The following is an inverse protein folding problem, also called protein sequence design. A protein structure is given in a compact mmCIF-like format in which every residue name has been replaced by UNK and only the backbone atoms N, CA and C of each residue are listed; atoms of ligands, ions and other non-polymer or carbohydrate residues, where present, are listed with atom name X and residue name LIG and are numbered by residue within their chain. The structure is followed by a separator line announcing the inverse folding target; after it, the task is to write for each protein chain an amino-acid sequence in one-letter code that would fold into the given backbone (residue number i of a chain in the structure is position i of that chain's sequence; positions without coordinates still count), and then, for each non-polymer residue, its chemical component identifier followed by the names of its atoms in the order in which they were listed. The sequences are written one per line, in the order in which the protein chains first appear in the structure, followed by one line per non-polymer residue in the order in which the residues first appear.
data_IF_590603459937
#
_entry.id   IF_590603459937
#
_cell.length_a   1.000
_cell.length_b   1.000
_cell.length_c   1.000
_cell.angle_alpha   90.00
_cell.angle_beta   90.00
_cell.angle_gamma   90.00
#
_symmetry.space_group_name_H-M   'P 1'
#
loop_
_entity.id
_entity.type
_entity.pdbx_description
1 polymer ?
#
# COMPACT_ATOMS: atom_id res chain seq x y z
N UNK A 1 -56.73 4.62 -29.12
CA UNK A 1 -56.19 3.86 -28.94
C UNK A 1 -54.42 3.10 -29.21
N UNK A 2 -53.60 3.58 -28.19
CA UNK A 2 -52.17 3.68 -28.58
C UNK A 2 -51.54 2.89 -27.29
N UNK A 3 -51.24 1.61 -27.26
CA UNK A 3 -50.78 1.15 -26.09
C UNK A 3 -48.92 1.58 -26.35
N UNK A 4 -48.88 1.90 -24.58
CA UNK A 4 -47.64 2.34 -24.55
C UNK A 4 -47.27 0.64 -24.26
N UNK A 5 -45.78 0.29 -24.25
CA UNK A 5 -44.66 -0.83 -23.98
C UNK A 5 -44.18 -0.81 -22.54
N UNK A 6 -44.70 -1.67 -21.90
CA UNK A 6 -44.05 -1.91 -20.33
C UNK A 6 -42.90 -1.36 -20.18
N UNK A 7 -42.50 -0.86 -19.52
CA UNK A 7 -40.95 -0.67 -18.81
C UNK A 7 -40.80 -1.80 -17.78
N UNK A 8 -40.03 -2.88 -18.08
CA UNK A 8 -39.43 -3.86 -17.15
C UNK A 8 -38.49 -3.27 -16.55
N UNK A 9 -38.58 -2.87 -15.17
CA UNK A 9 -37.44 -2.72 -14.27
C UNK A 9 -36.96 -3.90 -13.48
N UNK A 10 -35.53 -4.22 -13.94
CA UNK A 10 -34.90 -5.66 -13.72
C UNK A 10 -34.06 -5.60 -12.80
N UNK A 11 -34.95 -5.78 -11.59
CA UNK A 11 -34.14 -5.28 -10.19
C UNK A 11 -33.01 -6.29 -10.89
N UNK A 12 -31.70 -5.64 -10.76
CA UNK A 12 -30.43 -6.19 -10.39
C UNK A 12 -29.86 -6.41 -8.74
N UNK A 13 -30.94 -7.52 -8.89
CA UNK A 13 -29.54 -8.36 -8.20
C UNK A 13 -28.23 -8.64 -8.05
N UNK A 14 -27.44 -8.07 -7.45
CA UNK A 14 -26.08 -8.29 -7.68
C UNK A 14 -26.33 -9.81 -6.59
N UNK A 15 -25.88 -10.54 -7.66
CA UNK A 15 -25.07 -12.39 -7.14
C UNK A 15 -24.30 -12.49 -6.29
N UNK A 16 -24.85 -12.76 -4.76
CA UNK A 16 -23.75 -12.92 -3.74
C UNK A 16 -23.45 -14.25 -4.45
N UNK A 17 -22.19 -13.89 -4.87
CA UNK A 17 -20.90 -14.72 -4.53
C UNK A 17 -20.65 -15.48 -3.59
N UNK A 18 -21.08 -16.00 -2.88
CA UNK A 18 -21.07 -16.75 -1.29
C UNK A 18 -19.63 -17.83 -2.32
N UNK A 19 -18.42 -17.69 -1.82
CA UNK A 19 -17.63 -18.56 -2.39
C UNK A 19 -17.22 -19.87 -1.18
N UNK A 20 -17.70 -21.10 -1.50
CA UNK A 20 -17.71 -22.14 -0.82
C UNK A 20 -16.12 -21.94 0.05
N UNK A 21 -16.22 -22.51 1.35
CA UNK A 21 -15.00 -22.67 2.74
C UNK A 21 -13.85 -23.33 1.46
N UNK A 22 -14.02 -24.27 0.85
CA UNK A 22 -13.34 -24.79 -0.17
C UNK A 22 -12.26 -24.43 -1.03
N UNK A 23 -12.74 -23.14 -1.34
CA UNK A 23 -11.82 -22.55 -2.51
C UNK A 23 -10.94 -21.22 -2.02
N UNK A 24 -10.38 -21.88 -0.89
CA UNK A 24 -8.96 -20.98 -0.53
C UNK A 24 -7.91 -21.15 -1.70
N UNK A 25 -7.58 -20.02 -2.44
CA UNK A 25 -7.13 -20.04 -3.16
C UNK A 25 -5.25 -19.80 -2.85
N UNK A 26 -4.13 -20.66 -2.74
CA UNK A 26 -3.11 -20.37 -2.07
C UNK A 26 -2.09 -19.34 -2.16
N UNK A 27 -1.70 -18.75 -1.35
CA UNK A 27 -0.70 -17.56 -1.96
C UNK A 27 -1.82 -16.36 -2.10
N UNK A 28 -2.87 -16.25 -1.98
CA UNK A 28 -3.63 -15.02 -2.25
C UNK A 28 -4.71 -14.36 -0.90
N UNK A 29 -4.77 -13.38 -0.83
CA UNK A 29 -5.76 -12.96 0.04
C UNK A 29 -6.77 -12.99 -0.17
N UNK A 30 -7.52 -12.51 -1.62
CA UNK A 30 -8.83 -11.92 -1.91
C UNK A 30 -9.22 -13.71 -2.64
N UNK A 31 -10.35 -13.86 -2.46
CA UNK A 31 -11.08 -15.65 -2.75
C UNK A 31 -11.68 -15.13 -3.75
N UNK A 32 -12.14 -13.78 -4.26
CA UNK A 32 -12.70 -13.71 -5.42
C UNK A 32 -12.31 -12.94 -6.19
N UNK A 33 -13.09 -12.49 -7.72
CA UNK A 33 -13.25 -11.44 -8.66
C UNK A 33 -14.43 -10.46 -8.78
N UNK A 34 -14.88 -10.11 -7.98
CA UNK A 34 -15.89 -9.12 -7.66
C UNK A 34 -16.05 -8.20 -8.63
N UNK A 35 -16.83 -8.34 -9.13
CA UNK A 35 -17.13 -7.27 -10.45
C UNK A 35 -16.74 -5.78 -9.65
N UNK A 36 -15.99 -5.01 -10.90
CA UNK A 36 -15.29 -3.56 -10.53
C UNK A 36 -16.48 -2.48 -10.77
N UNK A 37 -16.33 -1.54 -10.51
CA UNK A 37 -17.36 -0.66 -10.49
C UNK A 37 -17.65 -0.07 -12.20
N UNK A 38 -16.85 -0.03 -12.82
CA UNK A 38 -16.92 0.60 -14.03
C UNK A 38 -16.43 -0.50 -15.25
N UNK A 39 -16.60 -1.87 -14.38
CA UNK A 39 -16.86 -3.09 -15.71
C UNK A 39 -18.21 -3.06 -16.22
N UNK A 40 -17.92 -2.89 -17.44
CA UNK A 40 -19.57 -3.18 -18.11
C UNK A 40 -20.37 -4.24 -18.66
N UNK A 41 -19.90 -5.40 -18.26
CA UNK A 41 -20.12 -6.36 -18.19
C UNK A 41 -20.02 -7.21 -16.62
N UNK A 42 -20.85 -7.81 -16.24
CA UNK A 42 -20.58 -8.75 -15.22
C UNK A 42 -20.85 -10.20 -15.31
N UNK A 43 -19.62 -10.74 -14.26
CA UNK A 43 -19.40 -12.35 -14.77
C UNK A 43 -20.34 -12.69 -14.09
N UNK A 44 -21.20 -13.61 -14.74
CA UNK A 44 -22.04 -14.92 -14.12
C UNK A 44 -21.51 -16.58 -14.05
N UNK A 45 -21.47 -16.51 -13.02
CA UNK A 45 -20.83 -18.18 -12.64
C UNK A 45 -22.20 -19.12 -13.38
N UNK A 46 -22.12 -19.50 -14.63
CA UNK A 46 -23.08 -20.50 -15.19
C UNK A 46 -22.19 -21.96 -14.96
N UNK A 47 -23.60 -22.54 -13.80
CA UNK A 47 -23.47 -23.65 -13.77
C UNK A 47 -23.54 -24.66 -15.09
N UNK A 48 -23.10 -25.15 -15.44
CA UNK A 48 -23.38 -25.96 -16.66
C UNK A 48 -23.60 -27.30 -16.57
N UNK A 49 -23.56 -28.18 -15.23
CA UNK A 49 -24.07 -28.91 -14.96
C UNK A 49 -22.97 -30.15 -15.03
N UNK A 50 -21.56 -29.73 -15.26
CA UNK A 50 -20.54 -30.90 -15.45
C UNK A 50 -19.84 -30.21 -13.57
N UNK A 51 -19.90 -31.04 -12.97
CA UNK A 51 -19.00 -31.47 -11.83
C UNK A 51 -17.70 -31.48 -11.89
N UNK A 52 -17.10 -30.43 -12.90
CA UNK A 52 -15.36 -30.77 -13.00
C UNK A 52 -14.95 -30.06 -11.89
N UNK A 53 -14.23 -30.64 -10.97
CA UNK A 53 -13.22 -29.64 -9.76
C UNK A 53 -12.58 -29.09 -10.75
N UNK A 54 -12.55 -27.72 -10.09
CA UNK A 54 -11.73 -26.20 -10.60
C UNK A 54 -10.52 -26.98 -9.78
N UNK A 55 -9.36 -27.75 -10.81
CA UNK A 55 -8.22 -28.29 -10.16
C UNK A 55 -7.76 -26.80 -9.39
N UNK A 56 -7.54 -26.94 -8.34
CA UNK A 56 -6.23 -25.88 -7.61
C UNK A 56 -5.50 -25.15 -8.37
N UNK A 57 -5.48 -24.39 -9.16
CA UNK A 57 -4.92 -23.46 -9.86
C UNK A 57 -4.09 -22.72 -9.18
N UNK A 58 -3.15 -22.29 -8.65
CA UNK A 58 -1.96 -21.68 -8.61
C UNK A 58 -2.32 -20.54 -9.80
N UNK A 59 -3.14 -19.11 -8.93
CA UNK A 59 -3.16 -17.85 -9.96
C UNK A 59 -1.59 -17.59 -10.09
N UNK A 60 -1.20 -17.35 -11.25
CA UNK A 60 0.23 -16.85 -11.53
C UNK A 60 -0.12 -15.39 -11.64
N UNK A 61 0.64 -14.22 -11.58
CA UNK A 61 1.08 -13.24 -11.85
C UNK A 61 1.22 -12.75 -13.36
N UNK A 62 0.39 -12.17 -13.72
CA UNK A 62 0.42 -11.82 -15.12
C UNK A 62 1.06 -9.84 -14.91
N UNK A 63 2.27 -9.50 -15.26
CA UNK A 63 2.73 -8.23 -15.44
C UNK A 63 2.75 -7.69 -16.81
N UNK A 64 2.15 -6.86 -17.43
CA UNK A 64 2.01 -5.51 -18.76
C UNK A 64 2.99 -4.79 -18.62
N UNK A 65 3.17 -4.06 -19.44
CA UNK A 65 4.13 -3.29 -19.29
C UNK A 65 3.35 -1.90 -19.79
N UNK A 66 3.30 -0.40 -19.38
CA UNK A 66 2.58 0.24 -19.59
C UNK A 66 3.81 1.62 -19.86
N UNK A 67 4.39 2.34 -20.64
CA UNK A 67 4.61 3.25 -20.97
C UNK A 67 4.32 4.61 -20.52
N UNK A 68 4.90 5.21 -19.46
CA UNK A 68 3.84 6.41 -18.56
C UNK A 68 4.46 7.47 -19.27
N UNK A 69 3.01 8.11 -19.59
CA UNK A 69 3.37 10.08 -20.09
C UNK A 69 3.52 10.53 -18.75
N UNK A 70 3.13 9.94 -17.53
CA UNK A 70 3.91 11.51 -16.63
C UNK A 70 3.96 10.29 -15.60
N UNK A 71 5.21 10.65 -14.40
CA UNK A 71 5.69 10.31 -13.65
C UNK A 71 5.42 10.49 -12.42
N UNK A 72 4.82 11.59 -12.03
CA UNK A 72 5.12 12.32 -10.30
C UNK A 72 2.94 12.36 -10.80
N UNK A 73 2.93 12.21 -9.68
CA UNK A 73 1.42 12.31 -9.11
C UNK A 73 0.92 13.53 -8.48
N UNK A 74 -0.09 14.20 -8.46
CA UNK A 74 -0.09 15.08 -7.04
C UNK A 74 -1.68 14.76 -6.40
N UNK A 75 -1.56 15.26 -5.13
CA UNK A 75 -2.47 15.63 -4.12
C UNK A 75 -2.68 16.65 -3.80
N UNK A 76 -4.26 16.95 -2.98
CA UNK A 76 -4.30 17.81 -2.05
C UNK A 76 -5.04 17.26 -0.83
N UNK A 77 -4.74 15.77 -0.64
CA UNK A 77 -5.34 15.82 0.76
C UNK A 77 -4.49 16.47 1.95
N UNK A 78 -5.12 16.95 2.94
CA UNK A 78 -4.79 17.75 3.96
C UNK A 78 -4.09 16.82 5.04
N UNK A 79 -4.78 15.63 4.86
CA UNK A 79 -4.10 14.49 6.41
C UNK A 79 -2.90 13.69 5.61
N UNK A 80 -2.00 14.12 4.75
CA UNK A 80 -1.28 13.58 4.41
C UNK A 80 -0.28 15.11 4.11
N UNK A 81 1.45 14.29 4.67
CA UNK A 81 2.51 14.98 4.69
C UNK A 81 3.12 14.97 3.61
N UNK A 82 2.55 14.80 2.31
CA UNK A 82 2.91 15.20 1.02
C UNK A 82 2.08 15.27 0.22
N UNK A 83 2.60 16.36 -1.08
CA UNK A 83 1.78 16.56 -1.81
C UNK A 83 1.98 15.90 -3.01
N UNK A 84 2.78 15.39 -3.51
CA UNK A 84 3.59 14.12 -4.63
C UNK A 84 3.96 12.66 -4.65
N UNK A 85 3.60 12.10 -5.30
CA UNK A 85 4.22 10.79 -5.41
C UNK A 85 4.65 10.11 -6.46
N UNK A 86 5.20 9.27 -6.68
CA UNK A 86 5.55 8.43 -7.77
C UNK A 86 5.09 6.94 -7.31
N UNK A 87 4.35 6.43 -8.48
CA UNK A 87 4.15 4.82 -8.36
C UNK A 87 4.35 3.98 -9.80
N UNK A 88 5.66 3.58 -9.32
CA UNK A 88 6.07 2.19 -10.19
C UNK A 88 5.07 1.23 -10.80
N UNK A 89 4.47 0.52 -10.00
CA UNK A 89 3.37 -0.08 -10.58
C UNK A 89 1.99 0.10 -10.22
N UNK A 90 0.85 -0.53 -10.83
CA UNK A 90 -0.19 -0.53 -10.73
C UNK A 90 -0.56 -1.92 -10.27
N UNK A 91 -1.69 -2.26 -9.43
CA UNK A 91 -1.73 -3.88 -8.75
C UNK A 91 -0.45 -3.50 -7.62
N UNK A 92 -0.42 -4.93 -6.79
CA UNK A 92 0.44 -5.22 -5.90
C UNK A 92 0.46 -6.71 -5.42
N UNK A 93 1.50 -7.34 -5.99
CA UNK A 93 1.96 -8.98 -5.79
C UNK A 93 1.79 -9.55 -3.92
N UNK A 94 2.09 -8.34 -3.24
CA UNK A 94 1.71 -8.49 -1.71
C UNK A 94 0.36 -9.16 -1.33
N UNK A 95 -0.61 -8.73 -2.03
CA UNK A 95 -1.64 -9.40 -1.64
C UNK A 95 -2.65 -8.84 -0.66
N UNK A 96 -2.02 -7.49 0.16
CA UNK A 96 -2.77 -7.76 1.56
C UNK A 96 -3.99 -6.96 1.15
N UNK A 97 -5.35 -8.05 2.20
CA UNK A 97 -6.75 -8.49 2.25
C UNK A 97 -6.85 -7.03 2.27
N UNK A 98 -6.42 -6.38 3.02
CA UNK A 98 -7.17 -4.91 3.35
C UNK A 98 -6.64 -3.41 2.83
N UNK A 99 -5.66 -3.50 2.06
CA UNK A 99 -4.95 -2.42 1.17
C UNK A 99 -6.21 -1.93 0.75
N UNK A 100 -5.97 -0.65 0.73
CA UNK A 100 -7.34 0.92 0.49
C UNK A 100 -6.65 0.97 -0.88
N UNK A 101 -5.65 0.82 -1.70
CA UNK A 101 -5.43 0.78 -3.03
C UNK A 101 -6.44 0.14 -4.20
N UNK A 102 -7.00 -1.26 -3.51
CA UNK A 102 -7.46 -2.07 -4.32
C UNK A 102 -8.68 -1.58 -5.07
N UNK A 103 -9.11 -0.96 -5.05
CA UNK A 103 -10.11 0.18 -5.59
C UNK A 103 -9.62 1.13 -6.93
N UNK A 104 -8.15 1.24 -6.88
CA UNK A 104 -7.75 2.12 -7.90
C UNK A 104 -7.67 0.77 -9.04
N UNK A 105 -7.64 -0.27 -8.97
CA UNK A 105 -7.65 -1.17 -9.67
C UNK A 105 -8.97 -1.02 -11.07
N UNK A 106 -10.46 -1.09 -10.38
CA UNK A 106 -11.60 -0.82 -11.40
C UNK A 106 -11.33 0.16 -12.30
N UNK A 107 -10.53 1.45 -12.11
CA UNK A 107 -10.24 2.40 -13.47
C UNK A 107 -9.44 1.71 -14.29
N UNK A 108 -8.67 0.59 -14.55
CA UNK A 108 -8.44 -0.48 -15.20
C UNK A 108 -9.48 -1.51 -15.87
N UNK A 109 -10.39 -1.22 -15.48
CA UNK A 109 -11.67 -2.44 -15.74
C UNK A 109 -11.65 -3.80 -15.31
N UNK A 110 -10.46 -3.55 -14.18
CA UNK A 110 -10.20 -4.97 -13.49
C UNK A 110 -10.69 -4.86 -12.05
N UNK A 111 -11.17 -6.14 -11.37
CA UNK A 111 -11.32 -6.45 -10.05
C UNK A 111 -10.56 -5.91 -9.22
N UNK A 112 -11.04 -5.08 -8.09
CA UNK A 112 -10.07 -4.87 -7.01
C UNK A 112 -9.93 -5.81 -5.46
N UNK A 113 -10.26 -7.57 -6.48
CA UNK A 113 -10.42 -8.60 -5.62
C UNK A 113 -8.83 -9.32 -6.29
N UNK A 114 -8.77 -10.76 -6.85
CA UNK A 114 -7.74 -10.99 -7.48
C UNK A 114 -7.16 -10.28 -8.42
N UNK A 115 -7.59 -9.98 -9.01
CA UNK A 115 -6.58 -9.29 -10.27
C UNK A 115 -5.64 -7.50 -9.81
N UNK A 116 -6.28 -7.27 -8.57
CA UNK A 116 -5.69 -6.76 -7.86
C UNK A 116 -4.04 -6.88 -7.54
N UNK A 117 -4.35 -8.29 -7.39
CA UNK A 117 -2.61 -9.21 -6.91
C UNK A 117 -2.30 -10.02 -8.09
N UNK A 118 -2.66 -10.49 -9.28
CA UNK A 118 -2.59 -10.87 -10.38
C UNK A 118 -2.27 -10.58 -11.53
N UNK A 119 -2.60 -9.07 -11.79
CA UNK A 119 -2.65 -8.38 -12.95
C UNK A 119 -1.88 -7.55 -12.95
N UNK A 120 -0.93 -7.28 -12.82
CA UNK A 120 0.23 -6.12 -12.73
C UNK A 120 0.34 -5.55 -13.88
N UNK A 121 0.66 -4.05 -13.79
CA UNK A 121 1.32 -3.09 -14.40
C UNK A 121 2.51 -2.70 -14.07
N UNK A 122 3.71 -2.98 -14.73
CA UNK A 122 4.93 -1.77 -14.33
C UNK A 122 5.06 -1.09 -15.49
N UNK A 123 5.83 -0.23 -15.07
CA UNK A 123 5.74 0.83 -15.90
C UNK A 123 7.92 1.73 -16.15
N UNK A 124 7.94 0.90 -17.13
CA UNK A 124 9.25 1.17 -17.57
C UNK A 124 9.86 2.19 -18.59
N UNK A 125 10.80 2.83 -17.65
CA UNK A 125 11.24 3.69 -18.75
C UNK A 125 10.29 5.31 -18.10
N UNK A 126 9.89 4.42 -16.53
CA UNK A 126 9.08 5.94 -15.97
C UNK A 126 10.72 6.99 -15.51
N UNK A 127 11.80 6.41 -15.40
CA UNK A 127 12.88 7.28 -15.11
C UNK A 127 13.38 8.33 -16.42
N UNK A 128 12.78 8.09 -17.07
CA UNK A 128 13.37 9.12 -18.35
C UNK A 128 12.25 10.05 -17.94
N UNK A 129 11.13 9.19 -18.10
CA UNK A 129 9.74 10.69 -18.12
C UNK A 129 9.83 11.58 -16.32
N UNK A 130 10.40 11.26 -15.52
CA UNK A 130 11.02 11.72 -14.39
C UNK A 130 11.82 12.73 -14.61
N UNK A 131 12.52 12.30 -15.19
CA UNK A 131 14.38 13.55 -15.00
C UNK A 131 13.51 14.66 -15.98
N UNK A 132 12.71 14.36 -17.08
CA UNK A 132 11.97 15.73 -18.10
C UNK A 132 11.29 16.10 -17.59
N UNK A 133 10.42 15.93 -16.19
CA UNK A 133 9.48 16.41 -15.64
C UNK A 133 10.02 17.18 -14.30
N UNK A 134 11.11 16.64 -13.67
CA UNK A 134 12.24 17.25 -12.78
C UNK A 134 13.19 18.76 -13.61
N UNK A 135 13.12 18.48 -14.44
CA UNK A 135 13.98 19.53 -15.46
C UNK A 135 13.12 20.78 -15.76
N UNK A 136 11.70 20.33 -15.88
CA UNK A 136 10.77 21.64 -16.18
C UNK A 136 11.20 23.04 -15.19
N UNK A 137 11.24 23.94 -15.70
CA UNK A 137 10.77 25.61 -15.38
C UNK A 137 9.88 25.71 -14.03
N UNK A 138 9.01 25.30 -14.15
CA UNK A 138 7.92 25.14 -13.59
C UNK A 138 7.97 24.64 -12.44
N UNK A 139 8.59 23.53 -12.13
CA UNK A 139 9.00 22.16 -11.00
C UNK A 139 9.40 22.74 -9.45
N UNK A 140 8.82 22.54 -8.93
CA UNK A 140 9.37 23.22 -7.60
C UNK A 140 9.43 21.99 -6.88
N UNK A 141 10.45 22.18 -6.36
CA UNK A 141 11.22 20.34 -5.17
C UNK A 141 10.11 20.60 -3.96
N UNK A 142 9.76 19.90 -3.65
CA UNK A 142 9.12 18.51 -2.46
C UNK A 142 9.59 17.50 -2.28
N UNK A 143 9.01 16.83 -0.61
CA UNK A 143 9.28 14.97 -0.86
C UNK A 143 8.49 14.43 -1.42
N UNK A 144 9.51 13.68 -2.18
CA UNK A 144 8.72 12.80 -2.85
C UNK A 144 8.03 11.68 -2.36
N UNK A 145 7.00 11.14 -2.44
CA UNK A 145 6.45 9.89 -2.01
C UNK A 145 6.39 8.77 -2.71
N UNK A 146 6.77 7.59 -2.03
CA UNK A 146 7.23 6.32 -3.31
C UNK A 146 6.67 5.44 -2.10
N UNK A 147 5.53 4.14 -2.74
CA UNK A 147 4.42 2.92 -1.79
C UNK A 147 3.62 3.75 -1.26
N UNK A 148 3.05 4.93 -1.69
CA UNK A 148 1.46 5.00 -1.20
C UNK A 148 0.45 4.59 -1.75
N UNK A 149 0.55 3.83 -2.81
CA UNK A 149 -0.40 3.16 -3.10
C UNK A 149 -0.38 1.44 -4.11
N UNK A 150 1.05 2.04 -4.40
CA UNK A 150 1.63 -0.15 -4.50
C UNK A 150 2.89 -0.06 -3.83
N UNK A 151 3.42 -1.07 -3.67
CA UNK A 151 4.31 -1.23 -3.02
C UNK A 151 5.57 -1.58 -4.29
N UNK A 152 6.32 -0.63 -4.26
CA UNK A 152 7.67 -0.38 -4.66
C UNK A 152 8.54 -1.27 -4.73
N UNK A 153 8.80 -2.26 -3.86
CA UNK A 153 9.40 -3.31 -3.60
C UNK A 153 8.73 -4.75 -3.43
N UNK A 154 7.79 -5.02 -4.21
CA UNK A 154 6.92 -6.30 -4.49
C UNK A 154 7.82 -6.67 -5.67
N UNK A 155 7.05 -8.32 -5.09
CA UNK A 155 8.37 -9.26 -5.86
C UNK A 155 8.49 -8.97 -7.36
N UNK A 156 7.54 -8.66 -8.23
CA UNK A 156 7.85 -8.06 -9.70
C UNK A 156 9.01 -7.15 -9.70
N UNK A 157 8.94 -6.21 -8.59
CA UNK A 157 10.68 -5.39 -8.84
C UNK A 157 11.83 -6.13 -8.85
N UNK A 158 11.64 -7.61 -8.72
CA UNK A 158 13.28 -8.37 -9.00
C UNK A 158 13.89 -8.27 -10.27
N UNK A 159 12.61 -8.19 -11.46
CA UNK A 159 12.45 -8.98 -12.73
C UNK A 159 12.80 -7.02 -13.41
N UNK A 160 11.70 -6.45 -13.36
CA UNK A 160 11.50 -4.90 -13.69
C UNK A 160 12.10 -3.81 -13.51
N UNK A 161 12.47 -3.64 -12.24
CA UNK A 161 13.63 -3.17 -11.62
C UNK A 161 13.37 -1.33 -12.11
N UNK A 162 11.64 -1.16 -11.83
CA UNK A 162 11.42 0.45 -12.40
C UNK A 162 11.72 1.01 -10.99
N UNK A 163 11.23 0.31 -9.80
CA UNK A 163 11.82 1.57 -8.52
C UNK A 163 13.43 1.93 -8.70
N UNK A 164 14.19 0.86 -9.52
CA UNK A 164 15.53 1.18 -9.27
C UNK A 164 15.90 2.50 -10.38
N UNK A 165 15.15 2.78 -11.42
CA UNK A 165 15.01 3.78 -12.64
C UNK A 165 14.71 4.97 -11.85
N UNK A 166 13.98 5.03 -10.90
CA UNK A 166 13.32 6.23 -10.23
C UNK A 166 14.29 6.66 -9.08
N UNK A 167 14.88 5.55 -8.27
CA UNK A 167 16.29 5.83 -7.12
C UNK A 167 17.12 6.67 -8.13
N UNK A 168 17.58 6.08 -8.99
CA UNK A 168 19.21 6.73 -10.11
C UNK A 168 18.97 8.27 -10.19
N UNK A 169 17.32 8.47 -11.10
CA UNK A 169 17.07 9.52 -11.47
C UNK A 169 16.82 10.47 -9.93
N UNK A 170 16.50 10.35 -8.50
CA UNK A 170 15.95 10.93 -7.62
C UNK A 170 17.54 11.39 -6.59
N UNK A 171 18.26 9.89 -6.86
CA UNK A 171 19.44 10.17 -6.55
C UNK A 171 20.62 11.40 -7.40
N UNK A 172 20.67 11.16 -8.40
CA UNK A 172 21.36 11.88 -9.45
C UNK A 172 20.48 13.31 -9.43
N UNK A 173 19.49 14.11 -9.06
CA UNK A 173 19.34 15.01 -8.84
C UNK A 173 19.27 15.93 -6.99
N UNK A 174 19.60 14.86 -6.50
CA UNK A 174 19.44 15.58 -4.94
C UNK A 174 18.39 15.32 -4.47
N UNK A 175 16.98 14.70 -4.85
CA UNK A 175 15.70 15.21 -4.77
C UNK A 175 14.98 13.91 -3.63
N UNK A 176 14.97 14.82 -2.54
CA UNK A 176 14.51 14.23 -0.93
C UNK A 176 13.45 13.24 -1.54
N UNK A 177 13.51 11.91 -0.86
CA UNK A 177 12.58 10.94 -1.07
C UNK A 177 11.94 10.30 0.20
N UNK A 178 10.68 10.20 0.73
CA UNK A 178 10.08 9.40 1.46
C UNK A 178 9.15 7.51 0.74
N UNK A 179 10.44 6.79 1.10
CA UNK A 179 10.00 5.30 0.89
C UNK A 179 8.78 4.71 1.52
N UNK A 180 8.03 3.79 1.23
CA UNK A 180 6.96 2.87 2.44
C UNK A 180 7.37 1.61 1.53
N UNK A 181 7.72 0.53 2.39
CA UNK A 181 7.19 -0.74 1.86
C UNK A 181 7.23 -1.88 2.90
N UNK A 182 7.17 -2.84 2.23
CA UNK A 182 7.05 -3.95 3.24
C UNK A 182 8.71 -5.25 2.58
N UNK A 183 8.58 -4.89 1.51
CA UNK A 183 9.45 -5.50 0.44
C UNK A 183 10.96 -5.44 1.06
N UNK A 184 11.78 -6.86 0.85
CA UNK A 184 12.98 -7.00 1.27
C UNK A 184 13.90 -6.35 -0.05
N UNK A 185 13.14 -6.18 -1.38
CA UNK A 185 14.41 -5.79 -2.09
C UNK A 185 14.99 -4.39 -2.03
N UNK A 186 14.45 -3.64 -1.25
CA UNK A 186 14.81 -2.24 -0.91
C UNK A 186 16.70 -2.39 -0.74
N UNK A 187 17.09 -3.69 -0.06
CA UNK A 187 18.36 -4.03 0.29
C UNK A 187 19.25 -3.90 -0.80
N UNK A 188 18.70 -4.10 -1.87
CA UNK A 188 19.00 -4.21 -3.33
C UNK A 188 19.90 -2.75 -3.37
N UNK A 189 19.29 -1.67 -3.18
CA UNK A 189 19.64 -0.79 -3.41
C UNK A 189 20.39 0.39 -2.63
N UNK A 190 20.62 -0.01 -1.41
CA UNK A 190 21.42 0.29 -0.58
C UNK A 190 22.59 1.22 -0.98
N UNK A 191 23.27 0.98 -2.39
CA UNK A 191 24.01 1.66 -2.80
C UNK A 191 23.60 3.55 -3.12
N UNK A 192 22.77 3.69 -3.47
CA UNK A 192 21.43 4.55 -4.00
C UNK A 192 21.27 5.03 -2.36
N UNK A 193 20.54 4.48 -1.57
CA UNK A 193 20.18 4.74 -0.38
C UNK A 193 20.85 5.40 0.67
N UNK A 194 22.09 4.93 0.87
CA UNK A 194 23.51 5.11 1.89
C UNK A 194 23.56 6.35 1.67
N UNK A 195 24.38 6.88 0.59
CA UNK A 195 24.53 8.40 0.12
C UNK A 195 23.48 9.24 0.04
N UNK A 196 22.52 9.29 -0.44
CA UNK A 196 21.29 9.88 0.07
C UNK A 196 21.16 10.04 1.40
N UNK A 197 20.78 9.03 2.23
CA UNK A 197 20.58 9.42 4.01
C UNK A 197 22.35 9.97 4.26
N UNK A 198 23.50 9.94 3.86
CA UNK A 198 23.87 11.13 4.49
C UNK A 198 23.83 12.30 3.83
N UNK A 199 23.19 12.61 3.04
CA UNK A 199 22.38 14.09 3.04
C UNK A 199 21.49 14.67 3.49
N UNK A 200 20.90 13.70 3.97
CA UNK A 200 19.48 13.87 4.52
C UNK A 200 18.05 14.10 3.18
N UNK A 201 18.84 12.91 2.11
CA UNK A 201 17.62 13.02 1.35
C UNK A 201 16.57 11.87 1.29
N UNK A 202 16.80 10.85 2.14
CA UNK A 202 15.96 9.33 2.38
C UNK A 202 15.62 9.20 3.50
N UNK A 203 14.42 8.69 3.28
CA UNK A 203 13.44 8.08 4.31
C UNK A 203 12.69 6.80 4.00
N UNK A 204 12.96 6.40 4.93
CA UNK A 204 12.26 4.60 4.72
C UNK A 204 11.01 4.53 5.66
N UNK A 205 9.77 4.23 5.58
CA UNK A 205 8.75 3.62 6.43
C UNK A 205 8.47 2.12 5.59
N UNK A 206 9.15 0.90 7.03
CA UNK A 206 8.83 -0.23 6.52
C UNK A 206 7.48 -0.68 7.37
N UNK A 207 6.58 -1.30 6.79
CA UNK A 207 5.03 -1.56 7.69
C UNK A 207 5.11 -3.00 8.44
N UNK A 208 4.89 -3.22 9.69
CA UNK A 208 5.02 -4.10 10.26
C UNK A 208 3.34 -4.20 10.77
N UNK A 209 2.36 -5.05 10.31
CA UNK A 209 1.10 -4.65 10.97
C UNK A 209 0.94 -5.65 11.91
N UNK A 210 1.74 -6.65 12.04
CA UNK A 210 1.73 -7.99 13.02
C UNK A 210 2.73 -8.71 13.38
N UNK A 211 3.10 -9.00 14.55
CA UNK A 211 4.14 -10.14 14.93
C UNK A 211 4.34 -12.34 14.62
N UNK A 212 3.00 -11.79 14.52
CA UNK A 212 1.99 -13.23 14.43
C UNK A 212 2.29 -13.31 12.77
N UNK A 213 3.25 -14.25 12.50
CA UNK A 213 3.95 -15.29 11.05
C UNK A 213 2.24 -16.10 10.89
N UNK A 214 1.60 -16.64 11.37
CA UNK A 214 0.33 -17.08 11.02
C UNK A 214 -0.20 -15.97 10.53
N UNK A 215 -0.99 -14.71 11.26
CA UNK A 215 -2.28 -13.75 10.61
C UNK A 215 -1.53 -13.40 9.49
N UNK A 216 -0.24 -12.55 10.06
CA UNK A 216 0.51 -12.13 8.76
C UNK A 216 0.64 -13.14 7.54
N UNK A 217 0.66 -14.04 7.10
CA UNK A 217 0.40 -14.95 5.90
C UNK A 217 -1.10 -15.06 5.54
N UNK A 218 -1.73 -14.93 6.62
CA UNK A 218 -3.59 -14.98 6.01
C UNK A 218 -3.66 -13.27 5.59
N UNK A 219 -3.22 -12.06 6.40
CA UNK A 219 -3.23 -11.22 5.54
C UNK A 219 -2.87 -10.45 4.41
N UNK A 220 -1.46 -11.17 4.56
CA UNK A 220 -0.63 -10.57 3.69
C UNK A 220 -0.09 -11.62 2.67
N UNK A 221 -0.41 -12.28 2.16
CA UNK A 221 0.18 -13.46 1.45
C UNK A 221 1.07 -13.71 0.99
N UNK A 222 2.06 -12.86 0.27
CA UNK A 222 3.58 -12.47 -0.07
C UNK A 222 4.03 -11.71 -0.15
N UNK A 223 3.87 -10.91 0.87
CA UNK A 223 4.64 -9.93 1.45
C UNK A 223 5.68 -10.54 2.74
N UNK A 224 6.79 -10.35 2.62
CA UNK A 224 7.77 -10.91 3.79
C UNK A 224 7.42 -11.23 5.04
N UNK A 225 7.69 -12.10 5.44
CA UNK A 225 7.10 -12.37 7.01
C UNK A 225 7.40 -11.53 8.04
N UNK A 226 6.98 -11.26 9.56
CA UNK A 226 7.33 -10.00 10.69
C UNK A 226 8.78 -10.44 10.46
N UNK A 227 9.77 -11.40 10.85
CA UNK A 227 10.70 -11.27 11.08
C UNK A 227 11.51 -10.59 9.98
N UNK A 228 11.74 -11.11 8.85
CA UNK A 228 12.07 -10.50 7.98
C UNK A 228 11.89 -8.74 7.69
N UNK A 229 11.14 -8.21 8.32
CA UNK A 229 10.89 -6.79 7.33
C UNK A 229 11.95 -6.05 8.89
N UNK A 230 12.06 -7.48 10.45
CA UNK A 230 12.43 -6.28 11.41
C UNK A 230 13.92 -6.51 10.88
N UNK A 231 14.60 -7.86 10.02
CA UNK A 231 15.39 -7.72 9.51
C UNK A 231 16.19 -6.79 8.71
N UNK A 232 14.74 -6.53 7.40
CA UNK A 232 15.22 -5.11 6.60
C UNK A 232 15.40 -4.04 7.31
N UNK A 233 14.82 -3.47 8.54
CA UNK A 233 14.90 -2.45 9.30
C UNK A 233 15.85 -2.14 10.12
N UNK A 234 16.92 -3.67 10.48
CA UNK A 234 18.26 -3.42 11.14
C UNK A 234 19.24 -3.27 9.85
N UNK A 235 19.53 -4.24 9.27
CA UNK A 235 19.68 -3.79 7.76
C UNK A 235 20.25 -2.20 7.09
N UNK A 236 18.83 -1.76 7.05
CA UNK A 236 19.21 -0.53 6.63
C UNK A 236 19.71 0.64 7.40
N UNK A 237 19.14 0.71 8.97
CA UNK A 237 19.83 1.41 10.00
C UNK A 237 21.07 1.00 10.57
N UNK A 238 21.66 0.06 9.97
CA UNK A 238 23.18 -0.42 10.36
C UNK A 238 23.92 0.17 8.65
N UNK A 239 23.25 0.09 7.61
CA UNK A 239 24.04 1.09 6.97
C UNK A 239 23.21 2.52 7.20
N UNK A 240 23.07 2.94 7.92
CA UNK A 240 22.86 4.78 8.36
C UNK A 240 21.45 5.02 7.71
N UNK A 241 20.90 4.00 6.77
CA UNK A 241 19.45 4.92 6.35
C UNK A 241 18.16 4.82 7.56
N UNK A 242 17.58 6.06 7.46
CA UNK A 242 16.70 6.51 8.99
C UNK A 242 15.63 5.48 8.33
N UNK A 243 14.69 4.63 9.34
CA UNK A 243 14.04 4.06 9.36
C UNK A 243 12.92 4.19 10.50
N UNK A 244 11.88 4.29 9.96
CA UNK A 244 10.07 4.54 10.44
C UNK A 244 9.43 3.04 10.72
N UNK A 245 9.08 2.57 11.73
CA UNK A 245 8.33 1.45 11.48
C UNK A 245 6.79 2.10 11.63
N UNK A 246 6.26 1.63 10.66
CA UNK A 246 4.65 1.84 10.59
C UNK A 246 4.18 0.88 10.61
N UNK A 247 3.21 0.89 11.77
CA UNK A 247 2.01 -0.13 12.73
C UNK A 247 0.96 0.44 11.69
N UNK A 248 0.80 -0.22 10.51
CA UNK A 248 -0.65 0.15 9.55
C UNK A 248 -0.53 -0.99 9.19
N UNK A 249 -1.86 -1.26 8.83
CA UNK A 249 -3.22 -0.95 9.55
C UNK A 249 -2.97 -1.16 11.14
N UNK A 250 -3.48 -0.95 12.28
CA UNK A 250 -3.80 -1.44 13.41
C UNK A 250 -4.99 -1.98 13.22
N UNK A 251 -5.38 -2.98 13.17
CA UNK A 251 -6.82 -3.90 12.79
C UNK A 251 -7.37 -4.51 14.15
N UNK A 252 -8.47 -4.08 14.79
CA UNK A 252 -9.22 -3.94 16.07
C UNK A 252 -9.08 -5.61 16.55
N UNK A 253 -8.97 -5.67 17.46
CA UNK A 253 -9.42 -7.05 17.71
C UNK A 253 -8.48 -8.08 17.11
N UNK A 254 -7.55 -7.75 16.58
CA UNK A 254 -6.94 -8.75 15.90
C UNK A 254 -5.64 -8.26 15.94
N UNK A 255 -4.81 -7.08 15.42
CA UNK A 255 -3.64 -6.55 15.51
C UNK A 255 -3.25 -5.66 16.68
N UNK A 256 -4.03 -4.55 17.27
CA UNK A 256 -4.13 -3.99 18.48
C UNK A 256 -3.38 -3.96 19.14
N UNK A 257 -3.79 -5.77 19.90
CA UNK A 257 -2.86 -6.10 21.41
C UNK A 257 -1.30 -5.69 21.26
N UNK A 258 -1.18 -6.56 19.42
CA UNK A 258 0.23 -6.02 19.77
C UNK A 258 1.14 -4.74 19.33
N UNK A 259 0.25 -3.55 19.34
CA UNK A 259 1.18 -2.07 19.03
C UNK A 259 2.12 -2.31 20.31
N UNK A 260 2.47 -2.20 21.15
CA UNK A 260 3.65 -2.00 21.88
C UNK A 260 4.58 -2.98 21.59
N UNK A 261 4.27 -4.11 21.20
CA UNK A 261 5.67 -5.47 21.13
C UNK A 261 5.84 -5.07 19.54
N UNK A 262 4.72 -4.42 18.76
CA UNK A 262 5.66 -4.39 17.14
C UNK A 262 6.57 -3.05 17.59
N UNK A 263 6.36 -2.27 18.51
CA UNK A 263 7.17 -0.84 18.50
C UNK A 263 8.39 -1.16 19.25
N UNK A 264 8.96 -1.91 20.16
CA UNK A 264 9.22 -2.38 21.00
C UNK A 264 10.40 -3.36 19.82
N UNK A 265 10.07 -4.33 19.45
CA UNK A 265 10.68 -5.40 18.07
C UNK A 265 11.14 -3.76 17.29
N UNK A 266 10.46 -3.36 16.74
CA UNK A 266 10.93 -2.40 15.64
C UNK A 266 12.14 -1.44 16.32
N UNK A 267 12.01 -1.05 17.64
CA UNK A 267 13.38 -0.25 18.11
C UNK A 267 14.08 -1.67 18.35
N UNK A 268 13.88 -2.03 19.10
CA UNK A 268 15.14 -3.28 19.05
C UNK A 268 16.18 -3.60 17.92
N UNK A 269 15.31 -3.28 16.48
CA UNK A 269 16.00 -3.96 15.23
C UNK A 269 16.72 -2.04 14.72
N UNK A 270 16.36 -0.82 15.43
CA UNK A 270 17.29 0.25 15.17
C UNK A 270 16.34 1.33 14.12
N UNK A 271 15.05 0.77 14.53
CA UNK A 271 13.65 2.12 14.17
C UNK A 271 14.35 3.55 14.88
N UNK A 272 13.87 4.26 14.48
CA UNK A 272 14.20 6.20 14.70
C UNK A 272 12.89 6.71 15.02
N UNK A 273 12.16 6.33 14.77
CA UNK A 273 10.30 6.69 14.69
C UNK A 273 9.31 5.80 14.32
N UNK A 274 8.01 5.73 14.83
CA UNK A 274 6.83 5.14 14.63
C UNK A 274 6.35 5.92 13.80
N UNK A 275 4.91 5.26 13.41
CA UNK A 275 3.93 6.14 13.04
C UNK A 275 2.47 4.68 12.84
N UNK A 276 1.16 5.25 13.31
CA UNK A 276 -0.07 3.74 12.98
C UNK A 276 -0.89 5.01 12.38
N UNK A 277 -1.97 4.01 11.32
CA UNK A 277 -2.61 4.25 11.11
C UNK A 277 -3.78 3.45 11.29
N UNK A 278 -4.74 3.50 11.56
CA UNK A 278 -6.16 2.46 11.73
C UNK A 278 -6.86 1.62 10.25
N UNK A 279 -7.22 0.66 10.43
CA UNK A 279 -7.73 -0.15 9.76
C UNK A 279 -8.77 0.81 8.24
N UNK A 280 -8.78 0.94 7.13
CA UNK A 280 -9.70 1.73 6.67
C UNK A 280 -10.36 0.31 5.27
N UNK A 281 -11.78 0.47 5.55
CA UNK A 281 -12.25 -0.61 4.13
C UNK A 281 -12.51 0.64 3.22
N UNK A 282 -12.23 1.44 2.51
CA UNK A 282 -12.97 2.27 1.39
C UNK A 282 -13.40 0.96 0.08
N UNK A 283 -14.47 1.38 -0.16
CA UNK A 283 -15.35 1.29 -1.40
C UNK A 283 -15.06 -0.61 -1.20
N UNK A 284 -14.84 -1.41 -2.35
CA UNK A 284 -14.61 -2.68 -2.33
C UNK A 284 -13.89 -3.79 -1.45
N UNK A 285 -13.18 -2.81 -0.77
CA UNK A 285 -12.27 -3.41 0.45
C UNK A 285 -12.88 -4.80 1.41
N UNK A 286 -14.30 -3.31 2.01
CA UNK A 286 -14.87 -3.87 2.94
C UNK A 286 -15.40 -4.94 2.89
N UNK A 287 -16.51 -5.37 1.46
CA UNK A 287 -16.74 -6.57 1.29
C UNK A 287 -15.83 -7.66 1.51
N UNK A 288 -15.01 -7.41 0.88
CA UNK A 288 -13.50 -8.08 0.58
C UNK A 288 -12.59 -8.65 1.78
N UNK A 289 -12.66 -7.77 3.04
CA UNK A 289 -11.96 -8.09 4.08
C UNK A 289 -13.18 -8.85 4.78
N UNK A 290 -14.55 -8.58 4.84
CA UNK A 290 -15.44 -8.97 5.26
C UNK A 290 -15.46 -10.66 5.24
N UNK A 291 -15.39 -10.72 3.78
CA UNK A 291 -15.37 -12.22 2.95
C UNK A 291 -14.24 -13.16 3.70
N UNK A 292 -13.29 -12.46 3.88
CA UNK A 292 -12.11 -12.99 4.33
C UNK A 292 -11.93 -13.22 5.83
N UNK A 293 -12.18 -12.39 6.79
CA UNK A 293 -13.06 -12.45 8.25
C UNK A 293 -13.71 -13.49 8.33
N UNK A 294 -14.85 -13.84 7.99
CA UNK A 294 -15.70 -15.37 7.70
C UNK A 294 -15.08 -16.12 7.43
N UNK A 295 -13.69 -16.37 6.77
CA UNK A 295 -13.08 -17.28 6.03
C UNK A 295 -11.67 -17.95 7.40
N UNK A 296 -11.50 -16.68 7.95
CA UNK A 296 -10.26 -16.89 8.47
C UNK A 296 -10.06 -17.19 10.13
N UNK A 297 -11.44 -16.22 10.34
CA UNK A 297 -11.79 -15.93 11.67
C UNK A 297 -13.14 -15.52 12.32
N UNK A 298 -14.40 -16.30 11.96
CA UNK A 298 -15.46 -16.35 11.88
C UNK A 298 -15.96 -16.24 13.23
N UNK A 299 -15.70 -16.82 14.76
CA UNK A 299 -16.00 -16.48 15.41
C UNK A 299 -15.48 -14.93 16.12
N UNK A 300 -14.66 -13.97 15.47
CA UNK A 300 -14.12 -12.57 15.80
C UNK A 300 -14.70 -11.91 14.65
N UNK A 301 -15.00 -12.41 13.32
CA UNK A 301 -15.82 -11.29 12.36
C UNK A 301 -16.68 -10.33 12.61
N UNK A 302 -17.56 -10.58 13.49
CA UNK A 302 -18.58 -9.79 14.19
C UNK A 302 -18.21 -8.69 15.13
N UNK A 303 -16.71 -9.04 15.87
CA UNK A 303 -16.43 -8.32 16.97
C UNK A 303 -15.49 -7.10 16.36
N UNK A 304 -14.69 -7.39 15.15
CA UNK A 304 -13.81 -6.84 14.17
C UNK A 304 -14.71 -5.84 13.75
N UNK A 305 -15.46 -6.24 13.30
CA UNK A 305 -16.41 -5.47 12.51
C UNK A 305 -17.17 -4.39 12.87
N UNK A 306 -17.63 -4.68 13.76
CA UNK A 306 -18.27 -3.91 15.64
C UNK A 306 -16.97 -2.89 15.70
N UNK A 307 -16.44 -3.10 15.91
CA UNK A 307 -15.14 -1.93 16.32
C UNK A 307 -14.65 -0.99 15.31
N UNK A 308 -14.37 -1.67 14.03
CA UNK A 308 -14.28 -0.72 12.75
C UNK A 308 -15.68 0.04 13.13
N UNK A 309 -16.82 -0.21 12.77
CA UNK A 309 -17.90 0.86 12.76
C UNK A 309 -17.70 1.77 13.98
N UNK A 310 -17.30 0.87 15.45
CA UNK A 310 -17.17 2.27 16.17
C UNK A 310 -16.72 3.63 16.20
N UNK A 311 -15.09 3.13 15.42
CA UNK A 311 -14.10 4.03 14.63
C UNK A 311 -14.67 4.86 13.66
N UNK A 312 -15.11 4.57 12.89
CA UNK A 312 -16.20 5.15 12.01
C UNK A 312 -17.46 5.47 11.96
N UNK A 313 -17.99 6.14 13.23
CA UNK A 313 -19.41 6.87 13.71
C UNK A 313 -20.25 5.69 12.54
N UNK A 314 -20.38 4.17 12.63
CA UNK A 314 -20.83 3.08 12.68
C UNK A 314 -21.18 3.01 11.06
N UNK A 315 -19.90 3.10 10.63
CA UNK A 315 -19.58 2.87 9.20
C UNK A 315 -18.53 2.24 8.93
N UNK A 316 -18.80 1.16 8.14
CA UNK A 316 -17.60 0.10 7.42
C UNK A 316 -16.20 0.92 7.12
N UNK A 317 -16.66 2.42 6.92
CA UNK A 317 -15.60 3.21 6.68
C UNK A 317 -16.05 4.96 6.44
N UNK A 318 -14.94 5.68 7.24
CA UNK A 318 -15.08 6.98 7.43
C UNK A 318 -14.18 7.79 6.07
N UNK A 319 -14.86 8.43 4.87
CA UNK A 319 -13.91 8.89 3.92
C UNK A 319 -13.35 10.57 4.85
N UNK A 320 -13.83 11.00 5.46
CA UNK A 320 -13.39 12.65 5.97
C UNK A 320 -11.95 12.92 6.36
N UNK A 321 -11.21 13.59 6.43
CA UNK A 321 -9.98 13.99 5.96
C UNK A 321 -10.09 14.67 7.60
N UNK A 322 -8.91 13.76 8.27
CA UNK A 322 -8.14 14.00 9.68
C UNK A 322 -9.17 12.54 10.38
N UNK A 323 -10.03 12.27 10.07
CA UNK A 323 -10.54 11.04 10.74
C UNK A 323 -10.11 9.43 10.21
N UNK A 324 -10.36 9.60 8.57
CA UNK A 324 -10.11 8.26 7.80
C UNK A 324 -9.17 7.37 8.29
N UNK A 325 -7.73 7.93 8.84
CA UNK A 325 -6.85 7.22 9.45
C UNK A 325 -6.64 6.90 10.70
N UNK A 326 -7.21 8.44 11.29
CA UNK A 326 -7.41 7.81 13.19
C UNK A 326 -8.03 7.27 13.63
N UNK A 327 -9.22 7.27 12.99
CA UNK A 327 -10.97 6.36 13.83
C UNK A 327 -11.56 8.11 14.81
N UNK A 328 -12.27 7.93 15.31
CA UNK A 328 -12.87 8.51 16.13
C UNK A 328 -13.54 7.24 17.17
N UNK A 329 -13.72 8.24 18.76
CA UNK A 329 -14.43 7.77 19.82
C UNK A 329 -13.24 7.05 20.92
N UNK A 330 -13.92 6.37 21.82
CA UNK A 330 -13.13 6.04 22.95
C UNK A 330 -12.00 5.01 23.03
N UNK A 331 -11.60 4.26 21.88
CA UNK A 331 -11.23 3.34 21.31
C UNK A 331 -10.25 3.72 20.58
N UNK A 332 -10.42 4.62 19.57
CA UNK A 332 -9.07 5.54 18.79
C UNK A 332 -8.47 6.43 19.76
N UNK A 333 -8.97 6.72 21.01
CA UNK A 333 -8.26 7.52 21.87
C UNK A 333 -7.43 6.50 22.77
N UNK A 334 -7.95 5.60 22.72
CA UNK A 334 -7.22 4.74 23.91
C UNK A 334 -6.19 4.36 23.12
N UNK A 335 -5.92 4.42 21.91
CA UNK A 335 -5.14 3.11 20.70
C UNK A 335 -4.23 4.43 20.61
N UNK A 336 -4.49 5.39 20.64
CA UNK A 336 -3.52 6.98 20.29
C UNK A 336 -2.93 7.18 21.25
N UNK A 337 -3.26 6.83 22.76
CA UNK A 337 -2.44 7.30 24.12
C UNK A 337 -1.72 6.26 24.08
N UNK A 338 -1.71 4.84 23.58
CA UNK A 338 -1.50 3.67 24.09
C UNK A 338 -0.22 3.53 23.09
N UNK A 339 0.03 4.31 21.96
CA UNK A 339 1.32 4.48 21.11
C UNK A 339 2.17 5.53 21.35
N UNK A 340 1.67 6.99 21.71
CA UNK A 340 2.23 8.05 22.43
C UNK A 340 3.31 7.69 23.18
N UNK A 341 2.31 6.97 24.82
CA UNK A 341 2.99 6.30 25.68
C UNK A 341 4.36 5.39 25.40
N UNK A 342 4.17 4.76 24.26
CA UNK A 342 4.95 3.57 23.94
C UNK A 342 6.09 4.44 22.93
N UNK A 343 5.80 4.96 22.52
CA UNK A 343 6.57 5.76 21.57
C UNK A 343 7.39 6.58 22.25
N UNK A 344 6.72 7.38 23.04
CA UNK A 344 7.63 8.43 23.92
C UNK A 344 8.63 7.53 25.23
N UNK A 345 7.93 6.47 25.27
CA UNK A 345 9.16 5.22 26.43
C UNK A 345 10.31 4.97 25.46
N UNK A 346 10.50 4.45 23.97
CA UNK A 346 11.34 4.11 23.23
C UNK A 346 11.72 5.53 22.42
N UNK A 347 11.59 6.58 22.74
CA UNK A 347 11.91 8.16 21.52
C UNK A 347 11.78 7.86 20.64
N UNK A 348 10.72 6.78 20.13
CA UNK A 348 10.12 7.01 18.69
C UNK A 348 9.39 8.05 18.13
N UNK A 349 9.28 9.17 19.33
CA UNK A 349 8.18 10.05 19.01
C UNK A 349 9.32 11.18 18.47
N UNK A 350 10.60 11.51 18.35
CA UNK A 350 11.83 12.44 17.92
C UNK A 350 10.87 12.97 16.97
N UNK A 351 11.15 14.49 16.74
CA UNK A 351 10.89 15.15 15.51
C UNK A 351 12.07 14.96 14.69
N UNK A 352 11.47 13.86 13.65
CA UNK A 352 12.81 14.33 12.31
C UNK A 352 12.80 14.96 11.69
N UNK A 353 14.12 15.82 11.45
CA UNK A 353 14.62 17.11 10.52
C UNK A 353 13.73 16.90 9.10
N UNK A 354 13.41 17.59 8.53
CA UNK A 354 12.77 17.93 7.04
C UNK A 354 14.17 17.16 6.48
N UNK A 355 13.57 16.29 5.31
CA UNK A 355 14.10 16.21 4.10
C UNK A 355 14.82 17.40 3.49
N UNK A 356 16.13 17.02 2.76
CA UNK A 356 16.77 18.24 2.85
C UNK A 356 16.29 18.68 1.02
N UNK A 357 15.08 19.68 1.11
CA UNK A 357 14.78 20.44 -0.23
C UNK A 357 16.14 21.13 -0.85
N UNK A 358 16.77 22.01 -0.22
CA UNK A 358 17.85 23.02 -0.66
C UNK A 358 18.94 22.09 -1.31
N UNK A 359 19.22 21.18 -1.64
CA UNK A 359 20.09 20.08 -2.42
C UNK A 359 19.55 20.02 -3.66
N UNK A 360 18.70 20.15 -4.15
CA UNK A 360 18.11 19.51 -5.43
C UNK A 360 18.59 20.55 -6.08
N UNK A 361 19.31 19.75 -7.22
CA UNK A 361 19.88 20.59 -8.80
C UNK A 361 19.72 19.29 -9.76
N UNK A 362 19.00 19.68 -10.51
CA UNK A 362 19.27 18.99 -12.05
C UNK A 362 20.66 18.85 -12.34
N UNK A 363 20.90 17.06 -12.65
CA UNK A 363 22.63 17.61 -13.35
C UNK A 363 22.79 18.17 -14.15
N UNK A 364 24.00 18.50 -14.96
CA UNK A 364 24.53 19.12 -15.79
C UNK A 364 24.65 17.86 -17.18
N UNK A 365 23.80 18.56 -18.49
CA UNK A 365 23.81 17.96 -19.84
C UNK A 365 25.07 18.70 -19.97
N UNK A 366 25.90 17.31 -20.99
CA UNK A 366 26.23 17.49 -22.65
C UNK A 366 26.12 18.86 -22.93
N UNK A 367 26.75 19.86 -22.98
CA UNK A 367 26.22 21.49 -23.81
C UNK A 367 25.55 22.72 -23.02
N UNK A 368 25.56 22.23 -21.33
CA UNK A 368 25.02 22.77 -20.27
C UNK A 368 26.37 23.93 -20.25
N UNK A 369 25.86 25.36 -20.44
CA UNK A 369 26.86 26.16 -20.21
C UNK A 369 26.83 26.24 -18.48
N UNK A 370 28.39 26.05 -18.04
CA UNK A 370 28.32 25.97 -16.64
C UNK A 370 28.15 27.43 -16.21
N UNK A 371 27.98 28.09 -14.75
CA UNK A 371 28.08 29.32 -14.50
C UNK A 371 29.53 28.89 -13.78
N UNK A 372 30.40 30.46 -14.17
CA UNK A 372 31.67 30.83 -14.42
C UNK A 372 31.86 31.28 -12.70
N UNK A 373 30.45 31.65 -12.41
CA UNK A 373 30.92 32.46 -11.27
C UNK A 373 29.61 31.90 -9.93
#
# INVERSE_FOLDING_TARGET
MALVPGMFYIWRMKPELTLRPEQKRPGRAAQSNAVGRFEPLARVVVDDGWDMPEADRVVRTEVRLEHPRSAISYNRSPDLPFDRSINPYRGCEHGCIYCFARPSHAFLNLSPGLDFETRLIARPGIGAVLERELRAKSYRVATMAIGTNTDPYQPCEAEYRVMREVLEVLAAFNHPVAITTKGTLIERDLDILVPMAAQGLVRVGVSLTTLDAGLARKMEPRAPSPLRRLQVIRRLTEAGVPVRVMVAPVVPGLTDPELDSIMAAAHAAGAVAASFIMLRLPLEVSALFQDWLAAHYPDRAGKVMARVRELHGGRDYDPEFGKRMRGEGIWADLLARRFQIAAARLGLDAVQPPLRCDLFAPPGRTGDQLALF
#
